data_IF_629753539660
#
_entry.id   IF_629753539660
#
_cell.length_a   1.000
_cell.length_b   1.000
_cell.length_c   1.000
_cell.angle_alpha   90.00
_cell.angle_beta   90.00
_cell.angle_gamma   90.00
#
_symmetry.space_group_name_H-M   'P 1'
#
loop_
_entity.id
_entity.type
_entity.pdbx_description
1 polymer ?
#
# COMPACT_ATOMS: atom_id res chain seq x y z
N UNK A 1 -14.31 -19.69 6.27
CA UNK A 1 -13.14 -19.77 7.31
C UNK A 1 -14.12 -18.73 8.82
N UNK A 2 -13.77 -19.58 10.30
CA UNK A 2 -14.75 -19.29 11.38
C UNK A 2 -14.29 -17.68 11.73
N UNK A 3 -14.99 -16.87 12.88
CA UNK A 3 -14.83 -16.12 13.32
C UNK A 3 -13.44 -15.93 14.28
N UNK A 4 -12.35 -15.02 14.33
CA UNK A 4 -11.52 -14.83 14.66
C UNK A 4 -10.70 -15.87 14.61
N UNK A 5 -10.82 -16.86 13.20
CA UNK A 5 -9.45 -18.06 12.63
C UNK A 5 -7.99 -17.42 13.16
N UNK A 6 -7.87 -16.23 12.67
CA UNK A 6 -6.32 -15.14 12.45
C UNK A 6 -6.46 -14.00 13.21
N UNK A 7 -7.52 -13.43 14.30
CA UNK A 7 -7.70 -12.84 14.87
C UNK A 7 -6.13 -11.87 14.96
N UNK A 8 -5.57 -12.75 16.19
CA UNK A 8 -4.25 -11.86 16.67
C UNK A 8 -3.13 -12.64 16.47
N UNK A 9 -3.21 -12.97 15.15
CA UNK A 9 -2.08 -13.34 14.33
C UNK A 9 -1.53 -11.96 13.62
N UNK A 10 -0.50 -11.68 14.95
CA UNK A 10 -0.17 -9.71 14.15
C UNK A 10 1.25 -9.94 13.54
N UNK A 11 1.56 -11.21 13.65
CA UNK A 11 2.45 -11.51 12.24
C UNK A 11 2.25 -12.12 10.97
N UNK A 12 0.98 -12.17 10.76
CA UNK A 12 0.53 -12.47 9.68
C UNK A 12 -0.04 -11.39 8.82
N UNK A 13 0.85 -10.95 8.04
CA UNK A 13 0.63 -9.34 7.23
C UNK A 13 0.10 -9.60 6.00
N UNK A 14 0.34 -10.76 5.32
CA UNK A 14 0.13 -11.38 3.89
C UNK A 14 -0.36 -13.31 3.75
N UNK A 15 -1.55 -13.38 3.00
CA UNK A 15 -1.63 -14.82 2.97
C UNK A 15 -1.88 -15.26 1.56
N UNK A 16 -1.53 -16.44 0.90
CA UNK A 16 -1.76 -16.91 -0.57
C UNK A 16 -3.04 -17.76 -0.03
N UNK A 17 -4.10 -17.27 -1.34
CA UNK A 17 -5.57 -17.92 -1.47
C UNK A 17 -4.94 -19.07 -2.45
N UNK A 18 -5.54 -20.37 -2.61
CA UNK A 18 -5.16 -20.95 -3.88
C UNK A 18 -6.46 -21.17 -4.74
N UNK A 19 -7.60 -20.68 -3.97
CA UNK A 19 -8.95 -20.75 -4.31
C UNK A 19 -8.96 -20.21 -5.54
N UNK A 20 -10.02 -20.21 -6.48
CA UNK A 20 -10.34 -18.83 -7.28
C UNK A 20 -11.40 -18.57 -7.05
N UNK A 21 -12.46 -18.92 -6.26
CA UNK A 21 -13.31 -18.28 -5.64
C UNK A 21 -12.97 -18.02 -3.90
N UNK A 22 -13.72 -16.53 -3.53
CA UNK A 22 -13.60 -16.20 -2.15
C UNK A 22 -14.06 -17.19 -1.63
N UNK A 23 -13.29 -17.96 -0.35
CA UNK A 23 -14.11 -18.65 1.02
C UNK A 23 -14.82 -17.36 1.30
N UNK A 24 -15.83 -18.00 2.31
CA UNK A 24 -16.78 -17.17 3.22
C UNK A 24 -15.74 -16.66 4.27
N UNK A 25 -15.59 -15.95 5.03
CA UNK A 25 -15.21 -14.81 6.35
C UNK A 25 -15.97 -14.20 6.91
N UNK A 26 -15.60 -13.70 8.08
CA UNK A 26 -16.53 -12.78 9.23
C UNK A 26 -15.49 -11.83 8.94
N UNK A 27 -15.87 -10.43 9.40
CA UNK A 27 -15.34 -9.15 9.38
C UNK A 27 -13.81 -9.19 10.56
N UNK A 28 -14.31 -10.25 10.90
CA UNK A 28 -12.88 -10.41 12.10
C UNK A 28 -12.15 -11.45 12.27
N UNK A 29 -12.30 -12.13 10.69
CA UNK A 29 -11.38 -13.43 10.61
C UNK A 29 -9.97 -12.91 10.54
N UNK A 30 -9.25 -11.72 10.08
CA UNK A 30 -8.36 -11.79 9.51
C UNK A 30 -8.40 -10.05 10.31
N UNK A 31 -7.00 -9.81 11.81
CA UNK A 31 -7.43 -8.68 11.85
C UNK A 31 -5.94 -7.60 11.44
N UNK A 32 -4.87 -8.47 11.59
CA UNK A 32 -3.98 -8.00 10.71
C UNK A 32 -2.97 -7.98 9.57
N UNK A 33 -3.80 -9.51 8.71
CA UNK A 33 -3.83 -9.06 7.67
C UNK A 33 -4.31 -8.67 6.65
N UNK A 34 -4.02 -7.71 5.63
CA UNK A 34 -4.22 -6.82 4.94
C UNK A 34 -4.26 -7.08 3.43
N UNK A 35 -3.15 -7.99 3.09
CA UNK A 35 -3.01 -8.61 1.87
C UNK A 35 -2.92 -9.77 1.36
N UNK A 36 -3.78 -10.26 0.27
CA UNK A 36 -4.11 -11.25 -0.13
C UNK A 36 -3.55 -11.85 -1.15
N UNK A 37 -2.67 -12.62 -1.77
CA UNK A 37 -2.65 -12.97 -3.27
C UNK A 37 -3.66 -13.97 -3.44
N UNK A 38 -3.46 -13.69 -4.51
CA UNK A 38 -5.28 -14.87 -5.08
C UNK A 38 -4.23 -15.48 -6.29
N UNK A 39 -5.40 -16.68 -7.01
CA UNK A 39 -4.81 -17.16 -8.94
C UNK A 39 -5.41 -16.00 -9.45
N UNK A 40 -4.38 -16.03 -10.59
CA UNK A 40 -4.87 -15.15 -12.08
C UNK A 40 -6.14 -15.17 -12.41
N UNK A 41 -6.47 -14.07 -12.58
CA UNK A 41 -8.06 -13.78 -13.03
C UNK A 41 -9.16 -13.82 -11.03
N UNK A 42 -8.91 -14.21 -10.44
CA UNK A 42 -9.59 -14.46 -9.36
C UNK A 42 -9.69 -13.10 -8.80
N UNK A 43 -8.95 -12.27 -8.78
CA UNK A 43 -9.35 -10.43 -7.95
C UNK A 43 -10.62 -10.03 -8.12
N UNK A 44 -11.33 -10.02 -9.00
CA UNK A 44 -12.37 -9.45 -8.91
C UNK A 44 -13.29 -10.41 -8.07
N UNK A 45 -13.67 -11.65 -8.20
CA UNK A 45 -14.46 -12.22 -7.38
C UNK A 45 -14.16 -12.31 -5.96
N UNK A 46 -13.26 -12.11 -5.71
CA UNK A 46 -12.79 -11.92 -4.51
C UNK A 46 -13.08 -10.47 -3.70
N UNK A 47 -13.05 -9.30 -4.93
CA UNK A 47 -13.53 -8.19 -4.09
C UNK A 47 -15.14 -8.10 -4.42
N UNK A 48 -15.79 -9.39 -4.81
CA UNK A 48 -17.33 -8.76 -4.84
C UNK A 48 -17.68 -9.08 -3.99
N UNK A 49 -16.75 -10.17 -3.05
CA UNK A 49 -17.24 -11.13 -1.56
C UNK A 49 -17.60 -10.33 -0.29
N UNK A 50 -18.28 -10.69 0.50
CA UNK A 50 -18.09 -9.46 1.62
C UNK A 50 -17.44 -10.14 2.73
N UNK A 51 -16.70 -9.20 3.01
CA UNK A 51 -15.55 -8.64 3.80
C UNK A 51 -14.37 -8.52 3.13
N UNK A 52 -14.09 -9.11 2.11
CA UNK A 52 -12.69 -9.40 1.03
C UNK A 52 -12.70 -7.84 0.19
N UNK A 53 -13.76 -7.26 0.13
CA UNK A 53 -13.65 -5.68 -0.72
C UNK A 53 -12.78 -4.49 0.13
N UNK A 54 -12.90 -4.45 1.63
CA UNK A 54 -11.84 -3.79 2.14
C UNK A 54 -10.15 -4.02 2.47
N UNK A 55 -9.91 -5.53 1.35
CA UNK A 55 -8.64 -5.76 1.76
C UNK A 55 -7.61 -5.32 -0.12
N UNK A 56 -6.67 -5.41 0.33
CA UNK A 56 -5.57 -5.37 -1.00
C UNK A 56 -5.50 -7.01 -1.42
N UNK A 57 -6.63 -7.05 -2.49
CA UNK A 57 -5.95 -8.28 -3.03
C UNK A 57 -5.39 -7.95 -4.42
N UNK A 58 -4.17 -9.21 -4.38
CA UNK A 58 -3.47 -9.11 -5.92
C UNK A 58 -3.65 -10.35 -6.62
N UNK A 59 -4.07 -9.82 -7.80
CA UNK A 59 -4.12 -10.76 -8.72
C UNK A 59 -3.11 -11.48 -9.46
N UNK A 60 -2.97 -12.88 -9.51
CA UNK A 60 -1.86 -13.62 -10.15
C UNK A 60 -0.44 -13.44 -9.73
N UNK A 61 -0.12 -13.30 -7.72
CA UNK A 61 0.89 -13.35 -7.09
C UNK A 61 1.59 -11.91 -7.64
N UNK A 62 1.39 -10.86 -8.51
CA UNK A 62 2.32 -10.30 -8.96
C UNK A 62 1.40 -9.02 -8.73
N UNK A 63 2.37 -8.44 -7.77
CA UNK A 63 2.14 -6.64 -7.79
C UNK A 63 2.18 -5.79 -8.60
N UNK A 64 1.33 -4.66 -8.97
CA UNK A 64 1.49 -3.85 -9.95
C UNK A 64 2.53 -2.63 -9.26
N UNK A 65 4.09 -2.80 -10.20
CA UNK A 65 4.37 -1.73 -9.72
C UNK A 65 4.58 -0.77 -10.68
N UNK A 66 4.82 0.04 -10.40
CA UNK A 66 4.91 1.30 -11.29
C UNK A 66 6.33 2.32 -10.77
N UNK A 67 6.62 2.72 -11.93
CA UNK A 67 8.12 3.92 -11.36
C UNK A 67 8.01 4.84 -11.98
N UNK A 68 8.01 5.99 -11.53
CA UNK A 68 8.19 7.40 -12.39
C UNK A 68 8.74 8.14 -11.76
N UNK A 69 9.20 8.89 -13.04
CA UNK A 69 10.53 10.22 -12.08
C UNK A 69 9.64 11.73 -12.65
N UNK A 70 10.04 12.17 -11.47
CA UNK A 70 9.29 13.82 -11.81
C UNK A 70 10.57 15.14 -12.00
N UNK A 71 9.75 15.59 -13.01
CA UNK A 71 10.72 16.63 -13.18
C UNK A 71 10.04 18.11 -12.98
N UNK A 72 9.17 17.95 -12.47
CA UNK A 72 8.36 19.10 -11.67
C UNK A 72 7.13 18.57 -10.72
N UNK A 73 7.44 19.06 -9.47
CA UNK A 73 5.93 18.63 -8.57
C UNK A 73 4.78 18.88 -8.88
N UNK A 74 3.91 18.16 -8.11
CA UNK A 74 2.56 18.21 -8.37
C UNK A 74 2.06 16.93 -9.50
N UNK A 75 2.76 16.78 -10.28
CA UNK A 75 2.68 16.12 -11.56
C UNK A 75 2.84 14.13 -11.56
N UNK A 76 2.54 13.65 -10.16
CA UNK A 76 3.08 12.18 -9.82
C UNK A 76 1.45 11.73 -10.49
N UNK A 77 0.22 11.87 -10.11
CA UNK A 77 -1.04 11.62 -10.96
C UNK A 77 -0.86 11.20 -12.51
N UNK A 78 -0.32 12.46 -12.78
CA UNK A 78 -0.74 12.15 -14.47
C UNK A 78 0.26 11.34 -15.03
N UNK A 79 1.94 11.09 -14.18
CA UNK A 79 2.56 9.91 -14.42
C UNK A 79 2.64 8.72 -14.01
N UNK A 80 1.91 8.75 -13.26
CA UNK A 80 1.26 7.43 -12.49
C UNK A 80 0.18 6.53 -13.52
N UNK A 81 -1.11 7.62 -14.08
CA UNK A 81 -1.76 7.29 -15.02
C UNK A 81 -1.55 7.12 -16.56
N UNK A 82 0.27 7.39 -16.92
CA UNK A 82 0.41 6.41 -18.01
C UNK A 82 0.46 5.48 -18.32
N UNK A 83 0.81 4.45 -16.80
CA UNK A 83 1.19 3.45 -16.94
C UNK A 83 -0.34 2.74 -16.22
N UNK A 84 -1.22 3.01 -15.90
CA UNK A 84 -2.25 2.19 -14.93
C UNK A 84 -3.67 2.98 -15.14
N UNK A 85 -4.78 2.47 -15.83
CA UNK A 85 -5.63 3.04 -15.99
C UNK A 85 -6.86 3.73 -14.75
N UNK A 86 -6.42 3.61 -13.46
CA UNK A 86 -6.76 3.61 -11.83
C UNK A 86 -5.04 3.98 -10.80
N UNK A 87 -5.06 5.02 -10.21
CA UNK A 87 -3.88 5.08 -8.98
C UNK A 87 -3.96 4.06 -8.07
N UNK A 88 -5.45 3.93 -7.70
CA UNK A 88 -5.30 2.68 -6.82
C UNK A 88 -4.88 0.83 -7.27
N UNK A 89 -5.01 1.01 -8.48
CA UNK A 89 -4.28 -0.15 -9.01
C UNK A 89 -2.73 -0.59 -8.73
N UNK A 90 -1.83 0.51 -8.33
CA UNK A 90 -0.53 0.98 -7.58
C UNK A 90 -0.78 -0.09 -6.42
N UNK A 91 0.13 -0.88 -6.63
CA UNK A 91 0.54 -1.76 -5.17
C UNK A 91 2.07 -1.29 -4.39
N UNK A 92 3.23 -1.19 -5.38
CA UNK A 92 4.30 -0.89 -5.76
C UNK A 92 4.76 0.20 -6.49
N UNK A 93 5.15 1.59 -5.44
CA UNK A 93 5.45 2.58 -6.14
C UNK A 93 6.29 3.15 -6.00
N UNK A 94 7.79 3.68 -7.02
CA UNK A 94 8.63 4.12 -7.11
C UNK A 94 8.68 5.40 -7.75
N UNK A 95 9.50 6.17 -6.83
CA UNK A 95 9.17 7.50 -7.13
C UNK A 95 10.44 8.54 -7.01
N UNK A 96 10.69 9.12 -8.51
CA UNK A 96 12.39 10.04 -8.14
C UNK A 96 11.82 11.67 -8.57
N UNK A 97 12.98 12.85 -7.77
CA UNK A 97 12.36 13.84 -8.23
C UNK A 97 11.36 14.75 -6.92
N UNK A 98 11.20 15.56 -7.52
CA UNK A 98 10.75 16.73 -6.22
C UNK A 98 9.28 15.88 -6.12
N UNK A 99 8.69 16.37 -4.90
CA UNK A 99 7.22 16.19 -4.18
C UNK A 99 6.99 17.39 -3.90
N UNK A 100 5.14 17.14 -3.97
CA UNK A 100 4.69 18.40 -2.95
C UNK A 100 3.20 18.06 -2.45
N UNK A 101 2.30 19.03 -2.03
CA UNK A 101 1.06 18.44 -1.76
C UNK A 101 0.01 17.96 -2.53
N UNK A 102 0.48 18.12 -3.60
CA UNK A 102 -0.92 17.82 -4.69
C UNK A 102 -0.13 16.18 -4.48
N UNK A 103 0.41 15.92 -5.53
CA UNK A 103 1.45 14.68 -4.72
C UNK A 103 1.41 13.72 -3.78
N UNK A 104 1.43 14.13 -2.17
CA UNK A 104 1.17 13.80 -1.21
C UNK A 104 -0.18 13.47 -1.01
N UNK A 105 -1.12 14.08 -1.53
CA UNK A 105 -2.33 13.77 -2.07
C UNK A 105 -2.98 12.48 -2.88
N UNK A 106 -1.77 12.67 -3.61
CA UNK A 106 -2.24 11.34 -4.78
C UNK A 106 -2.13 10.22 -3.83
N UNK A 107 -0.78 10.39 -2.76
CA UNK A 107 -0.50 8.68 -2.21
C UNK A 107 -1.87 8.97 -1.00
N UNK A 108 -1.82 10.03 -0.58
CA UNK A 108 -3.00 9.81 0.37
C UNK A 108 -4.16 9.48 0.26
N UNK A 109 -4.60 9.68 -1.06
CA UNK A 109 -6.12 9.50 -1.13
C UNK A 109 -6.15 8.79 -2.32
N UNK A 110 -5.62 8.55 -3.33
CA UNK A 110 -5.40 7.62 -4.27
C UNK A 110 -5.23 6.49 -4.57
N UNK A 111 -3.63 6.13 -4.24
CA UNK A 111 -3.04 4.74 -3.97
C UNK A 111 -3.66 4.32 -2.89
N UNK A 112 -4.40 4.25 -2.56
CA UNK A 112 -4.55 3.11 -1.20
C UNK A 112 -4.66 1.75 -1.24
N UNK A 113 -4.11 0.88 -2.33
CA UNK A 113 -3.54 -0.62 -2.69
C UNK A 113 -2.00 -0.45 -2.23
N UNK A 114 -1.48 0.19 -1.92
CA UNK A 114 0.53 0.33 -2.13
C UNK A 114 0.31 -0.76 -0.75
N UNK A 115 1.25 -1.31 -1.11
CA UNK A 115 2.24 -2.72 -0.44
C UNK A 115 3.61 -1.68 0.15
N UNK A 116 4.02 -1.61 -0.68
CA UNK A 116 5.52 -0.74 -0.83
C UNK A 116 5.55 0.39 -1.35
N UNK A 117 6.41 1.12 -0.94
CA UNK A 117 6.32 2.86 -1.47
C UNK A 117 8.49 3.04 -1.74
N UNK A 118 8.85 2.98 -2.49
CA UNK A 118 10.81 4.05 -3.01
C UNK A 118 10.62 5.11 -2.88
N UNK A 119 11.05 6.36 -2.36
CA UNK A 119 11.21 7.45 -2.07
C UNK A 119 13.06 7.61 -1.76
N UNK A 120 13.44 6.59 -2.17
CA UNK A 120 15.16 7.38 -2.14
C UNK A 120 15.31 8.22 -3.10
N UNK A 121 14.71 7.87 -4.15
CA UNK A 121 15.25 8.83 -5.45
C UNK A 121 14.06 10.04 -5.15
N UNK A 122 13.07 10.24 -4.19
CA UNK A 122 12.36 11.39 -4.23
C UNK A 122 12.89 12.73 -3.31
N UNK A 123 12.82 13.82 -3.68
CA UNK A 123 13.79 15.08 -3.16
C UNK A 123 12.52 16.00 -1.99
N UNK A 124 12.35 15.13 -0.89
CA UNK A 124 11.85 15.29 0.29
C UNK A 124 12.23 15.62 1.44
N UNK A 125 12.31 16.76 2.68
CA UNK A 125 12.89 17.10 3.72
C UNK A 125 11.89 16.83 4.46
N UNK A 126 11.00 16.99 4.12
CA UNK A 126 9.42 16.18 5.84
C UNK A 126 8.74 15.33 4.93
N UNK A 127 8.46 14.25 5.94
CA UNK A 127 7.11 13.80 5.83
C UNK A 127 5.41 14.23 6.39
N UNK A 128 5.05 14.16 5.36
CA UNK A 128 3.73 15.55 6.51
C UNK A 128 2.84 14.60 7.31
N UNK A 129 2.31 15.26 8.57
CA UNK A 129 1.74 14.30 9.51
C UNK A 129 0.85 13.75 8.56
N UNK A 130 0.35 12.22 9.56
CA UNK A 130 -0.51 11.35 9.10
C UNK A 130 -0.06 10.71 7.74
N UNK A 131 1.07 11.02 7.22
CA UNK A 131 1.31 10.32 5.30
C UNK A 131 0.53 9.35 5.39
N UNK A 132 0.93 8.15 6.37
CA UNK A 132 0.61 6.64 6.02
C UNK A 132 -0.07 6.07 7.19
N UNK A 133 -0.98 7.28 8.00
CA UNK A 133 -1.82 7.01 8.71
C UNK A 133 -3.07 5.93 8.40
N UNK A 134 -2.92 4.93 8.99
CA UNK A 134 -4.05 3.49 9.02
C UNK A 134 -3.55 2.73 7.47
N UNK A 135 -2.47 2.95 7.37
CA UNK A 135 -2.03 2.01 6.11
C UNK A 135 -1.42 0.46 6.67
N UNK A 136 -2.54 -0.11 7.39
CA UNK A 136 -2.33 -1.30 8.01
C UNK A 136 -1.59 -2.34 6.46
N UNK A 137 -1.90 -2.28 4.96
CA UNK A 137 -1.66 -2.76 4.11
C UNK A 137 0.61 -2.65 3.80
N UNK A 138 0.43 -1.31 4.43
CA UNK A 138 1.53 -1.04 3.76
C UNK A 138 3.13 -1.98 4.51
N UNK A 139 3.69 -2.67 3.64
CA UNK A 139 4.43 -3.40 4.05
C UNK A 139 6.33 -3.23 4.45
N UNK A 140 6.63 -2.37 3.31
CA UNK A 140 8.17 -1.87 2.89
C UNK A 140 7.71 -0.47 2.92
N UNK A 141 9.00 0.73 3.40
CA UNK A 141 9.15 1.63 2.95
C UNK A 141 10.52 2.03 2.62
N UNK A 142 11.07 2.87 1.87
CA UNK A 142 12.46 3.40 1.45
C UNK A 142 12.36 4.77 1.73
N UNK A 143 12.66 5.54 2.65
CA UNK A 143 12.43 6.96 2.85
C UNK A 143 14.17 7.53 2.04
N UNK A 144 14.22 8.47 1.59
CA UNK A 144 15.11 9.52 0.86
C UNK A 144 15.74 9.91 2.29
N UNK A 145 17.35 9.93 1.52
CA UNK A 145 18.13 10.42 2.26
C UNK A 145 18.57 12.07 2.56
N UNK A 146 18.00 12.82 2.01
CA UNK A 146 17.54 14.33 1.80
C UNK A 146 16.31 14.18 3.26
N UNK A 147 15.60 13.22 4.13
CA UNK A 147 14.44 13.82 5.10
C UNK A 147 15.24 13.87 6.29
N UNK A 148 14.73 14.82 7.00
CA UNK A 148 14.64 16.08 7.88
C UNK A 148 14.09 15.99 8.82
N UNK A 149 12.66 15.63 8.22
CA UNK A 149 12.06 15.58 9.73
C UNK A 149 10.67 14.50 9.39
N UNK A 150 9.96 13.81 10.22
CA UNK A 150 9.15 12.96 9.67
C UNK A 150 7.47 13.34 10.89
N UNK A 151 6.68 14.26 10.58
CA UNK A 151 5.14 13.97 11.00
C UNK A 151 4.56 13.77 11.82
N UNK A 152 3.94 14.25 12.67
CA UNK A 152 2.90 13.43 13.74
C UNK A 152 2.50 12.44 13.19
N UNK A 153 2.26 11.14 13.69
CA UNK A 153 1.39 10.08 13.05
C UNK A 153 1.81 9.45 11.61
N UNK A 154 3.16 9.70 11.45
CA UNK A 154 3.14 9.45 9.94
C UNK A 154 2.63 8.37 9.55
N UNK A 155 3.45 7.29 10.68
CA UNK A 155 3.06 6.01 10.36
C UNK A 155 2.43 5.29 11.58
N UNK A 156 0.96 5.52 11.99
CA UNK A 156 0.38 5.52 12.92
C UNK A 156 -0.61 3.97 12.41
N UNK A 157 -0.97 2.92 13.01
CA UNK A 157 -1.87 1.91 12.52
C UNK A 157 -0.92 1.37 11.07
N UNK A 158 0.15 1.44 10.50
CA UNK A 158 0.70 1.15 9.73
C UNK A 158 1.18 -0.41 10.30
N UNK A 159 0.10 -1.53 10.79
CA UNK A 159 0.51 -2.77 11.08
C UNK A 159 1.45 -3.53 10.19
N UNK A 160 1.26 -3.45 8.89
CA UNK A 160 2.28 -4.22 7.87
C UNK A 160 3.54 -3.85 8.25
N UNK A 161 4.21 -2.47 8.54
CA UNK A 161 5.46 -2.55 8.67
C UNK A 161 6.00 -3.07 10.11
N UNK A 162 7.47 -3.91 9.16
CA UNK A 162 7.97 -4.56 10.45
C UNK A 162 9.21 -4.16 10.65
N UNK A 163 10.12 -3.12 9.60
CA UNK A 163 11.10 -2.22 9.74
C UNK A 163 10.96 -1.07 9.29
N UNK A 164 12.13 -0.11 9.59
CA UNK A 164 11.82 1.34 8.95
C UNK A 164 13.11 1.57 8.99
N UNK A 165 14.38 1.74 7.61
CA UNK A 165 15.25 2.69 7.76
C UNK A 165 15.13 4.25 8.16
N UNK A 166 15.51 4.82 9.04
CA UNK A 166 15.03 6.35 9.21
C UNK A 166 16.88 6.85 8.76
N UNK A 167 16.84 7.62 7.87
CA UNK A 167 18.35 8.69 7.41
C UNK A 167 18.65 9.38 9.02
N UNK A 168 19.86 9.70 8.64
CA UNK A 168 20.29 10.35 9.47
C UNK A 168 20.68 11.88 9.30
#
# INVERSE_FOLDING_TARGET
>A
MGEYAFYDCFRLHTATLKGKTAPSIAGNTFNYTKVFYVPEGAAQTYKDASYWSNQVIIDGNTPKKVTVTLATAGTLGEEILKQVEYVKQVNELVINGPLNNDDFYQIQQQATNLITIDLTGATIETLPEKFFYERAALLDIKLPATLKSIGRYAFYQCYGLTRISIPE
#
